data_IF_697993759040
#
_entry.id   IF_697993759040
#
_cell.length_a   1.000
_cell.length_b   1.000
_cell.length_c   1.000
_cell.angle_alpha   90.00
_cell.angle_beta   90.00
_cell.angle_gamma   90.00
#
_symmetry.space_group_name_H-M   'P 1'
#
loop_
_entity.id
_entity.type
_entity.pdbx_description
1 polymer ?
#
# COMPACT_ATOMS: atom_id res chain seq x y z
N UNK A 1 -67.72 25.53 35.66
CA UNK A 1 -66.84 26.42 35.16
C UNK A 1 -66.41 25.65 33.66
N UNK A 2 -66.32 26.25 32.54
CA UNK A 2 -66.18 25.93 31.07
C UNK A 2 -64.64 25.00 30.75
N UNK A 3 -64.25 24.06 31.08
CA UNK A 3 -62.48 23.44 30.86
C UNK A 3 -62.42 23.22 29.61
N UNK A 4 -63.04 23.78 28.44
CA UNK A 4 -62.84 23.55 27.08
C UNK A 4 -61.25 24.56 26.61
N UNK A 5 -61.16 25.52 27.76
CA UNK A 5 -59.91 25.75 26.88
C UNK A 5 -58.58 25.20 27.65
N UNK A 6 -58.45 25.33 28.58
CA UNK A 6 -58.11 23.75 29.39
C UNK A 6 -57.47 22.97 28.90
N UNK A 7 -58.46 21.94 28.11
CA UNK A 7 -58.20 20.75 27.37
C UNK A 7 -57.02 20.91 26.22
N UNK A 8 -57.84 22.29 25.69
CA UNK A 8 -57.13 23.12 24.19
C UNK A 8 -55.60 23.13 24.25
N UNK A 9 -55.17 24.10 25.46
CA UNK A 9 -53.82 24.36 25.93
C UNK A 9 -52.86 22.94 26.65
N UNK A 10 -53.28 22.36 26.91
CA UNK A 10 -53.01 20.72 27.38
C UNK A 10 -52.51 20.31 26.13
N UNK A 11 -53.36 20.32 24.72
CA UNK A 11 -53.41 19.41 23.41
C UNK A 11 -52.12 19.99 22.49
N UNK A 12 -52.15 21.61 22.42
CA UNK A 12 -50.90 22.12 21.86
C UNK A 12 -49.75 21.87 22.46
N UNK A 13 -49.63 21.96 23.99
CA UNK A 13 -48.19 22.12 24.81
C UNK A 13 -47.97 20.47 24.55
N UNK A 14 -48.96 19.23 24.53
CA UNK A 14 -48.45 18.10 23.99
C UNK A 14 -47.98 17.94 23.01
N UNK A 15 -48.73 18.13 21.22
CA UNK A 15 -48.32 18.31 19.91
C UNK A 15 -46.62 19.08 19.88
N UNK A 16 -46.30 20.01 20.92
CA UNK A 16 -45.13 20.79 20.60
C UNK A 16 -44.19 19.73 21.42
N UNK A 17 -44.56 18.99 22.34
CA UNK A 17 -43.74 17.90 22.87
C UNK A 17 -43.02 17.41 21.89
N UNK A 18 -44.03 16.48 21.39
CA UNK A 18 -44.09 15.37 20.51
C UNK A 18 -43.22 16.11 19.24
N UNK A 19 -43.41 16.92 18.69
CA UNK A 19 -42.47 17.99 17.65
C UNK A 19 -41.51 17.84 17.75
N UNK A 20 -40.98 18.24 19.27
CA UNK A 20 -39.67 18.81 19.15
C UNK A 20 -38.79 17.27 19.91
N UNK A 21 -39.24 16.32 20.29
CA UNK A 21 -38.98 14.70 20.52
C UNK A 21 -39.16 14.10 19.05
N UNK A 22 -39.51 14.36 18.10
CA UNK A 22 -39.28 13.41 16.92
C UNK A 22 -38.80 14.24 15.97
N UNK A 23 -38.31 15.90 15.77
CA UNK A 23 -37.01 16.57 15.60
C UNK A 23 -35.33 15.97 16.25
N UNK A 24 -36.01 15.80 17.72
CA UNK A 24 -34.44 15.28 18.29
C UNK A 24 -34.29 13.96 17.81
N UNK A 25 -35.43 13.16 17.83
CA UNK A 25 -34.72 11.48 17.29
C UNK A 25 -34.84 11.66 15.52
N UNK A 26 -34.85 12.54 15.21
CA UNK A 26 -35.05 12.32 13.12
C UNK A 26 -33.36 13.16 13.34
N UNK A 27 -32.88 14.00 14.36
CA UNK A 27 -31.90 14.59 14.04
C UNK A 27 -30.70 13.48 14.87
N UNK A 28 -30.77 12.71 15.68
CA UNK A 28 -30.09 11.67 16.10
C UNK A 28 -29.57 10.60 14.71
N UNK A 29 -30.67 10.37 14.12
CA UNK A 29 -30.71 9.25 13.40
C UNK A 29 -30.36 9.60 12.08
N UNK A 30 -30.03 10.56 11.70
CA UNK A 30 -29.50 11.73 10.49
C UNK A 30 -28.01 11.39 11.15
N UNK A 31 -27.41 11.72 12.43
CA UNK A 31 -26.31 12.40 12.62
C UNK A 31 -25.41 10.83 12.84
N UNK A 32 -26.27 9.66 13.08
CA UNK A 32 -25.86 8.57 13.21
C UNK A 32 -25.56 7.59 12.11
N UNK A 33 -26.20 7.62 10.77
CA UNK A 33 -26.20 7.97 9.46
C UNK A 33 -24.51 8.54 9.34
N UNK A 34 -24.90 9.41 9.27
CA UNK A 34 -23.61 10.50 8.92
C UNK A 34 -22.32 9.67 9.04
N UNK A 35 -22.28 9.26 10.75
CA UNK A 35 -21.17 8.87 11.50
C UNK A 35 -20.99 7.27 10.80
N UNK A 36 -21.86 6.56 10.60
CA UNK A 36 -21.60 5.26 10.19
C UNK A 36 -21.12 5.13 8.71
N UNK A 37 -21.60 6.30 7.93
CA UNK A 37 -21.17 6.63 6.15
C UNK A 37 -19.69 6.74 6.43
N UNK A 38 -19.58 7.50 7.36
CA UNK A 38 -18.04 8.12 7.34
C UNK A 38 -17.15 6.76 7.50
N UNK A 39 -17.17 6.34 8.89
CA UNK A 39 -16.45 5.17 8.74
C UNK A 39 -16.93 4.15 7.94
N UNK A 40 -17.74 4.26 7.17
CA UNK A 40 -17.62 2.79 6.49
C UNK A 40 -16.88 3.59 5.52
N UNK A 41 -16.55 4.88 4.50
CA UNK A 41 -15.65 5.51 3.98
C UNK A 41 -14.37 5.43 4.14
N UNK A 42 -14.28 5.22 5.44
CA UNK A 42 -12.73 5.72 6.20
C UNK A 42 -11.98 4.21 5.71
N UNK A 43 -12.87 3.04 5.70
CA UNK A 43 -12.32 1.70 5.76
C UNK A 43 -12.18 1.39 4.65
N UNK A 44 -13.21 1.67 3.34
CA UNK A 44 -12.90 1.60 2.27
C UNK A 44 -11.40 2.14 1.68
N UNK A 45 -11.58 3.41 2.45
CA UNK A 45 -10.27 4.55 1.57
C UNK A 45 -8.42 3.98 2.48
N UNK A 46 -8.63 2.96 3.30
CA UNK A 46 -7.64 2.29 4.02
C UNK A 46 -7.81 1.26 3.40
N UNK A 47 -8.78 0.22 2.88
CA UNK A 47 -8.01 -0.44 1.96
C UNK A 47 -7.79 -0.62 0.84
N UNK A 48 -8.15 0.28 0.08
CA UNK A 48 -7.78 1.29 -1.58
C UNK A 48 -6.29 1.72 -0.73
N UNK A 49 -5.79 1.99 -0.15
CA UNK A 49 -4.62 2.70 0.39
C UNK A 49 -3.24 1.41 0.40
N UNK A 50 -3.82 0.08 1.05
CA UNK A 50 -3.65 -1.22 1.16
C UNK A 50 -2.83 -1.78 -0.46
N UNK A 51 -4.26 -2.17 -0.99
CA UNK A 51 -4.13 -2.36 -2.61
C UNK A 51 -2.74 -1.92 -3.31
N UNK A 52 -2.72 -0.46 -2.90
CA UNK A 52 -1.39 0.53 -3.74
C UNK A 52 -0.03 -0.26 -3.40
N UNK A 53 -0.19 -0.40 -1.83
CA UNK A 53 1.07 -1.40 -1.97
C UNK A 53 1.20 -2.85 -2.01
N UNK A 54 0.07 -3.49 -2.46
CA UNK A 54 -0.41 -5.17 -3.05
C UNK A 54 0.59 -4.88 -4.16
N UNK A 55 -0.29 -3.82 -4.92
CA UNK A 55 -0.02 -3.43 -6.13
C UNK A 55 1.70 -3.42 -6.60
N UNK A 56 2.23 -2.70 -5.53
CA UNK A 56 3.65 -2.09 -5.49
C UNK A 56 4.25 -3.76 -5.26
N UNK A 57 4.01 -4.29 -4.42
CA UNK A 57 4.49 -5.97 -4.35
C UNK A 57 5.11 -6.10 -5.36
N UNK A 58 3.57 -6.39 -6.37
CA UNK A 58 3.67 -7.16 -7.28
C UNK A 58 4.48 -7.03 -8.51
N UNK A 59 4.57 -5.23 -8.93
CA UNK A 59 5.40 -4.84 -9.85
C UNK A 59 6.65 -4.91 -9.39
N UNK A 60 7.20 -4.85 -8.00
CA UNK A 60 8.68 -5.35 -7.18
C UNK A 60 9.03 -6.80 -8.09
N UNK A 61 8.36 -7.78 -7.27
CA UNK A 61 8.04 -9.34 -8.04
C UNK A 61 9.07 -9.43 -9.74
N UNK A 62 7.94 -8.89 -10.18
CA UNK A 62 8.26 -8.62 -11.90
C UNK A 62 9.54 -8.07 -11.97
N UNK A 63 10.01 -6.58 -11.44
CA UNK A 63 11.42 -6.19 -10.98
C UNK A 63 12.44 -7.27 -11.10
N UNK A 64 12.04 -8.07 -9.79
CA UNK A 64 13.19 -8.87 -9.81
C UNK A 64 13.51 -9.65 -10.33
N UNK A 65 12.36 -10.31 -11.48
CA UNK A 65 12.55 -11.40 -12.41
C UNK A 65 13.28 -10.59 -13.25
N UNK A 66 12.86 -9.71 -13.63
CA UNK A 66 13.86 -9.06 -14.72
C UNK A 66 15.20 -8.70 -14.49
N UNK A 67 15.60 -8.14 -13.12
CA UNK A 67 16.85 -8.07 -12.84
C UNK A 67 17.48 -9.32 -12.47
N UNK A 68 17.30 -10.48 -12.65
CA UNK A 68 17.67 -11.84 -12.48
C UNK A 68 18.32 -11.87 -13.99
N UNK A 69 17.29 -11.87 -15.04
CA UNK A 69 17.48 -11.99 -16.07
C UNK A 69 18.55 -11.27 -16.85
N UNK A 70 18.53 -10.02 -16.68
CA UNK A 70 19.29 -9.12 -16.68
C UNK A 70 20.97 -9.30 -16.54
N UNK A 71 20.89 -9.54 -15.32
CA UNK A 71 22.36 -10.33 -14.65
C UNK A 71 22.89 -11.46 -15.13
N UNK A 72 22.30 -12.29 -15.25
CA UNK A 72 22.36 -13.52 -15.76
C UNK A 72 23.08 -13.28 -17.42
N UNK A 73 22.48 -12.45 -18.40
CA UNK A 73 22.57 -11.95 -19.39
C UNK A 73 24.16 -11.68 -19.43
N UNK A 74 24.28 -10.73 -18.59
CA UNK A 74 25.65 -10.10 -18.46
C UNK A 74 26.43 -10.97 -17.92
N UNK A 75 26.92 -11.94 -16.87
CA UNK A 75 27.57 -12.37 -16.58
C UNK A 75 28.02 -13.79 -17.66
N UNK A 76 26.52 -14.35 -18.38
CA UNK A 76 27.15 -15.24 -19.27
C UNK A 76 27.73 -14.53 -20.47
N UNK A 77 27.86 -13.35 -21.09
CA UNK A 77 28.11 -12.49 -22.08
C UNK A 77 29.72 -12.57 -21.31
N UNK A 78 29.91 -11.84 -20.14
CA UNK A 78 31.36 -11.77 -19.71
C UNK A 78 31.85 -13.24 -19.60
N UNK A 79 31.63 -14.43 -19.27
CA UNK A 79 31.64 -15.58 -19.00
C UNK A 79 32.45 -16.39 -20.25
N UNK A 80 31.56 -15.59 -21.86
CA UNK A 80 32.16 -16.41 -23.01
C UNK A 80 33.20 -15.54 -23.58
N UNK A 81 33.34 -14.05 -23.35
CA UNK A 81 34.86 -13.61 -23.63
C UNK A 81 35.82 -13.73 -22.24
N UNK A 82 35.74 -14.42 -21.10
CA UNK A 82 36.67 -14.66 -20.39
C UNK A 82 36.82 -16.06 -19.25
N UNK A 83 37.79 -16.96 -20.49
CA UNK A 83 37.74 -18.01 -19.36
C UNK A 83 37.82 -18.41 -18.16
N UNK A 84 37.32 -17.29 -17.54
CA UNK A 84 37.77 -17.50 -15.64
C UNK A 84 35.75 -17.26 -15.13
N UNK A 85 35.81 -18.37 -15.02
CA UNK A 85 34.16 -18.42 -14.10
C UNK A 85 34.36 -17.58 -12.67
N UNK A 86 35.91 -17.59 -12.10
CA UNK A 86 35.59 -16.62 -10.58
C UNK A 86 34.99 -15.60 -10.23
N UNK A 87 35.10 -14.77 -11.53
CA UNK A 87 34.26 -13.77 -11.25
C UNK A 87 32.55 -13.72 -11.77
N UNK A 88 32.12 -14.42 -11.71
CA UNK A 88 30.81 -14.57 -12.65
C UNK A 88 29.55 -14.06 -11.56
N UNK A 89 30.12 -14.53 -10.21
CA UNK A 89 28.75 -14.47 -9.06
C UNK A 89 29.07 -12.90 -8.65
N UNK A 90 29.88 -12.41 -8.51
CA UNK A 90 30.25 -11.06 -8.19
C UNK A 90 29.77 -10.18 -9.34
N UNK A 91 30.09 -10.26 -10.82
CA UNK A 91 29.36 -9.77 -11.26
C UNK A 91 27.32 -9.97 -11.65
N UNK A 92 27.41 -10.94 -11.43
CA UNK A 92 25.40 -11.24 -11.26
C UNK A 92 24.91 -10.18 -9.94
N UNK A 93 25.82 -10.48 -9.04
CA UNK A 93 25.51 -9.89 -7.77
C UNK A 93 25.29 -8.41 -8.02
N UNK A 94 26.60 -7.78 -8.43
CA UNK A 94 26.47 -6.07 -8.67
C UNK A 94 25.67 -6.05 -9.81
N UNK A 95 25.43 -6.50 -11.19
CA UNK A 95 24.25 -5.95 -12.25
C UNK A 95 23.10 -6.20 -11.38
N UNK A 96 22.80 -6.93 -10.51
CA UNK A 96 21.24 -6.96 -10.40
C UNK A 96 21.22 -5.82 -9.22
N UNK A 97 21.82 -5.90 -8.44
CA UNK A 97 22.14 -4.55 -7.56
C UNK A 97 22.04 -3.09 -7.99
N UNK A 98 22.45 -3.09 -9.34
CA UNK A 98 22.53 -1.40 -10.10
C UNK A 98 21.06 -1.63 -10.44
N UNK A 99 20.45 -2.55 -11.03
CA UNK A 99 19.40 -2.96 -12.26
C UNK A 99 17.95 -2.75 -11.17
N UNK A 100 18.22 -3.34 -10.04
CA UNK A 100 17.16 -3.10 -8.91
C UNK A 100 17.07 -1.14 -8.83
N UNK A 101 18.30 -0.95 -8.14
CA UNK A 101 18.18 0.52 -7.35
C UNK A 101 18.21 1.41 -8.71
N UNK A 102 18.23 1.48 -9.93
CA UNK A 102 18.02 2.69 -11.02
C UNK A 102 16.75 2.35 -11.44
N UNK A 103 15.98 1.18 -11.44
CA UNK A 103 14.50 0.84 -11.62
C UNK A 103 13.45 0.95 -11.14
N UNK A 104 13.92 0.48 -9.42
CA UNK A 104 12.54 0.05 -8.33
C UNK A 104 11.87 1.27 -8.14
N UNK A 105 12.21 2.92 -8.11
CA UNK A 105 11.37 3.48 -8.19
C UNK A 105 10.61 4.12 -8.85
N UNK A 106 11.07 4.14 -10.09
CA UNK A 106 9.99 4.45 -11.69
C UNK A 106 8.79 2.95 -11.81
N UNK A 107 9.31 2.10 -11.28
CA UNK A 107 8.75 0.94 -11.39
C UNK A 107 7.15 1.17 -10.65
N UNK A 108 7.41 1.15 -9.43
CA UNK A 108 6.58 0.73 -8.02
C UNK A 108 5.96 2.28 -7.89
N UNK A 109 6.68 3.97 -8.00
CA UNK A 109 5.57 4.89 -8.01
C UNK A 109 4.42 4.97 -9.01
N UNK A 110 3.40 5.65 -8.11
CA UNK A 110 2.61 5.92 -8.74
C UNK A 110 1.95 7.35 -8.92
N UNK A 111 1.40 7.68 -9.37
CA UNK A 111 0.38 9.41 -9.04
C UNK A 111 -0.93 9.21 -9.33
N UNK A 112 -1.57 7.48 -10.03
CA UNK A 112 -2.70 7.33 -9.26
C UNK A 112 -3.49 7.67 -7.93
N UNK A 113 -4.82 7.74 -8.18
CA UNK A 113 -5.17 6.90 -6.54
C UNK A 113 -5.64 5.71 -6.41
N UNK A 114 -5.03 4.67 -5.68
CA UNK A 114 -3.89 5.25 -4.56
C UNK A 114 -2.34 6.07 -5.22
N UNK A 115 -1.93 6.52 -4.57
CA UNK A 115 -0.68 7.18 -4.99
C UNK A 115 0.44 6.19 -4.01
N UNK A 116 1.03 5.99 -4.81
CA UNK A 116 2.67 5.19 -4.05
C UNK A 116 3.67 5.85 -4.01
N UNK A 117 4.18 5.92 -3.27
CA UNK A 117 5.93 6.72 -3.07
C UNK A 117 6.87 5.56 -2.10
N UNK A 118 8.36 5.66 -3.32
CA UNK A 118 8.84 5.24 -1.57
C UNK A 118 10.07 6.16 -1.27
N UNK A 119 9.74 5.92 0.07
CA UNK A 119 10.31 7.24 1.13
C UNK A 119 11.52 7.13 1.23
N UNK A 120 12.37 6.03 1.32
CA UNK A 120 14.07 5.87 1.21
C UNK A 120 14.84 7.44 1.08
N UNK A 121 15.69 7.36 1.79
CA UNK A 121 16.23 8.58 1.44
C UNK A 121 17.33 8.42 0.84
N UNK A 122 17.60 7.13 0.78
CA UNK A 122 18.65 6.38 -0.17
C UNK A 122 18.63 5.06 -0.23
N UNK A 123 18.91 4.31 -1.52
CA UNK A 123 18.41 2.98 -1.86
C UNK A 123 20.06 2.45 -2.06
N UNK A 124 19.68 1.37 -0.90
CA UNK A 124 21.47 0.98 -0.71
C UNK A 124 21.34 -0.67 -0.09
N UNK A 125 21.99 -1.70 -0.69
CA UNK A 125 21.91 -3.13 -0.48
C UNK A 125 22.58 -2.86 0.89
N UNK A 126 22.49 -3.32 2.32
CA UNK A 126 22.92 -3.95 2.95
C UNK A 126 22.84 -5.37 3.67
N UNK A 127 24.05 -5.82 3.66
CA UNK A 127 24.03 -7.74 3.64
C UNK A 127 22.97 -8.28 2.47
N UNK A 128 23.21 -8.12 1.81
CA UNK A 128 22.49 -8.46 0.23
C UNK A 128 20.77 -8.53 0.49
N UNK A 129 20.25 -7.59 1.22
CA UNK A 129 19.11 -7.07 1.16
C UNK A 129 18.77 -5.01 0.67
N UNK A 130 17.90 -5.04 0.40
CA UNK A 130 17.73 -3.41 0.25
C UNK A 130 16.04 -3.87 0.82
N UNK A 131 16.32 -2.11 1.52
CA UNK A 131 14.70 -2.22 2.41
C UNK A 131 14.11 -1.10 1.92
N UNK A 132 12.91 -1.44 1.14
CA UNK A 132 11.93 -0.44 0.49
C UNK A 132 10.91 0.40 1.78
N UNK A 133 10.74 1.83 1.82
CA UNK A 133 9.73 1.99 3.06
C UNK A 133 8.60 2.46 1.86
N UNK A 134 7.78 2.10 2.05
CA UNK A 134 6.79 2.52 0.70
C UNK A 134 5.70 2.96 1.10
N UNK A 135 5.26 4.22 1.00
CA UNK A 135 3.37 4.48 1.28
C UNK A 135 2.87 4.58 0.28
N UNK A 136 1.63 4.31 0.44
CA UNK A 136 0.23 4.60 0.01
C UNK A 136 -0.86 5.61 0.48
N UNK A 137 -1.07 6.51 -0.65
CA UNK A 137 -2.48 7.61 -0.46
C UNK A 137 -3.24 7.11 -0.90
N UNK A 138 -4.33 7.37 -0.49
CA UNK A 138 -5.72 7.25 -1.16
C UNK A 138 -6.70 8.29 -0.42
N UNK A 139 -7.14 8.87 -1.17
CA UNK A 139 -7.92 10.56 -1.47
C UNK A 139 -9.89 9.88 -1.84
N UNK A 140 -10.53 10.19 -0.92
CA UNK A 140 -12.15 9.81 -1.86
C UNK A 140 -12.95 11.01 -0.90
N UNK A 141 -13.78 11.64 -1.32
CA UNK A 141 -15.23 12.11 -0.82
C UNK A 141 -14.46 13.05 0.72
N UNK A 142 -13.47 13.36 1.19
CA UNK A 142 -12.92 14.24 1.98
C UNK A 142 -12.23 13.22 2.57
N UNK A 143 -12.03 12.06 2.64
CA UNK A 143 -11.40 11.26 3.18
C UNK A 143 -9.81 10.93 3.21
N UNK A 144 -9.03 11.06 3.59
CA UNK A 144 -7.60 10.78 3.11
C UNK A 144 -7.18 9.83 4.24
N UNK A 145 -6.13 8.79 3.35
CA UNK A 145 -5.98 7.78 4.27
C UNK A 145 -4.40 7.45 3.29
N UNK A 146 -3.35 6.99 4.72
CA UNK A 146 -2.06 6.74 4.06
C UNK A 146 -2.04 5.46 4.72
N UNK A 147 -1.20 4.43 4.02
CA UNK A 147 -0.70 3.20 5.01
C UNK A 147 0.45 3.15 4.10
N UNK A 148 1.51 2.81 5.20
CA UNK A 148 3.07 2.32 4.86
C UNK A 148 3.38 0.63 5.08
N UNK A 149 4.12 0.12 4.29
CA UNK A 149 5.14 -0.90 4.29
C UNK A 149 6.01 -0.72 4.69
N UNK A 150 6.98 -1.73 4.71
CA UNK A 150 8.21 -2.13 4.72
C UNK A 150 8.34 -3.30 4.04
N UNK A 151 9.27 -3.33 2.49
CA UNK A 151 9.39 -4.25 2.01
C UNK A 151 10.98 -4.41 2.08
N UNK A 152 11.42 -5.56 1.84
CA UNK A 152 12.78 -6.11 2.05
C UNK A 152 13.02 -6.97 0.78
N UNK A 153 13.63 -6.50 0.13
CA UNK A 153 14.41 -7.09 -1.37
C UNK A 153 15.46 -7.77 -1.07
N UNK A 154 15.43 -8.97 -1.67
CA UNK A 154 16.94 -9.70 -0.92
C UNK A 154 17.78 -10.05 -2.37
N UNK A 155 18.98 -10.63 -2.29
CA UNK A 155 19.85 -10.44 -3.49
C UNK A 155 19.69 -12.03 -3.92
N UNK A 156 19.45 -12.88 -4.96
CA UNK A 156 18.99 -14.15 -5.04
C UNK A 156 20.97 -14.60 -4.95
N UNK A 157 20.86 -15.97 -5.02
CA UNK A 157 22.60 -16.93 -5.00
C UNK A 157 22.27 -17.24 -6.75
N UNK A 158 23.49 -16.63 -6.88
CA UNK A 158 24.02 -16.88 -8.88
C UNK A 158 23.75 -18.10 -8.96
N UNK A 159 24.30 -19.52 -8.09
CA UNK A 159 24.00 -20.90 -8.68
C UNK A 159 22.27 -20.87 -9.02
N UNK A 160 21.79 -21.16 -7.90
CA UNK A 160 19.99 -21.33 -7.92
C UNK A 160 19.37 -20.84 -9.02
N UNK A 161 19.77 -19.78 -9.84
CA UNK A 161 19.23 -18.57 -10.34
C UNK A 161 19.76 -19.37 -11.62
N UNK A 162 20.91 -19.76 -12.28
CA UNK A 162 21.46 -20.15 -12.43
C UNK A 162 21.02 -21.57 -13.83
N UNK A 163 20.65 -22.18 -12.56
CA UNK A 163 20.24 -23.90 -12.69
C UNK A 163 18.84 -23.18 -13.05
N UNK A 164 17.99 -22.58 -12.69
CA UNK A 164 16.75 -22.38 -13.12
C UNK A 164 15.41 -22.60 -11.63
N UNK A 165 16.48 -23.13 -10.60
CA UNK A 165 15.78 -22.98 -9.40
C UNK A 165 15.54 -22.25 -8.15
N UNK A 166 14.67 -21.17 -8.30
CA UNK A 166 14.42 -20.38 -8.48
C UNK A 166 12.80 -19.80 -7.73
N UNK A 167 12.37 -19.29 -6.78
CA UNK A 167 11.05 -18.47 -6.93
C UNK A 167 11.25 -17.08 -6.53
N UNK A 168 10.89 -16.35 -7.37
CA UNK A 168 11.17 -14.77 -7.02
C UNK A 168 10.10 -14.64 -5.64
N UNK A 169 9.05 -15.16 -5.64
CA UNK A 169 8.85 -14.51 -4.13
C UNK A 169 9.61 -14.78 -2.92
N UNK A 170 10.72 -15.56 -2.87
CA UNK A 170 11.71 -16.13 -2.20
C UNK A 170 12.52 -15.00 -1.47
N UNK A 171 12.70 -13.69 -2.71
CA UNK A 171 13.58 -12.57 -2.74
C UNK A 171 12.77 -11.18 -2.30
N UNK A 172 11.43 -11.67 -1.82
CA UNK A 172 10.87 -10.26 -1.46
C UNK A 172 9.63 -10.73 -0.35
N UNK A 173 9.74 -10.02 0.71
CA UNK A 173 8.71 -9.65 1.31
C UNK A 173 8.29 -8.78 2.66
N UNK A 174 6.92 -8.43 2.48
CA UNK A 174 6.70 -7.27 3.72
C UNK A 174 7.09 -7.89 5.16
N UNK A 175 7.49 -6.62 6.10
CA UNK A 175 7.83 -6.78 7.33
C UNK A 175 7.36 -5.61 8.13
N UNK A 176 6.97 -4.55 8.48
CA UNK A 176 6.77 -3.71 9.03
C UNK A 176 5.47 -2.63 8.50
N UNK A 177 4.09 -3.18 8.91
CA UNK A 177 3.62 -2.29 8.81
C UNK A 177 2.77 -0.80 9.29
N UNK A 178 2.77 0.05 8.86
CA UNK A 178 2.14 1.16 9.90
C UNK A 178 1.25 1.92 8.63
N UNK A 179 0.12 2.35 10.08
CA UNK A 179 -1.10 3.08 9.22
C UNK A 179 -1.79 3.85 10.68
#
# INVERSE_FOLDING_TARGET
MNNKGSTLVLLIIVIALVIVLGASVLNIAVKQYAIKKFNIDSKQAFYFSETGLNEAYVKSCALIEESIIKALQITEDYISINSFNEQAENIFVTSYKIYIGTNIENRIETASNPKVKVWNDTLVFIDNALTLELKSSYIHNDIDKVTGVELVIGVPDYHDVSEGSYDVRDYIKFKNWNS
#
